data_IF_357802329038
#
_entry.id   IF_357802329038
#
_cell.length_a   1.000
_cell.length_b   1.000
_cell.length_c   1.000
_cell.angle_alpha   90.00
_cell.angle_beta   90.00
_cell.angle_gamma   90.00
#
_symmetry.space_group_name_H-M   'P 1'
#
loop_
_entity.id
_entity.type
_entity.pdbx_description
1 polymer ?
#
# COMPACT_ATOMS: atom_id res chain seq x y z
N UNK A 1 15.72 -6.09 14.95
CA UNK A 1 15.97 -5.73 13.42
C UNK A 1 15.20 -5.25 12.76
N UNK A 2 15.90 -4.31 11.99
CA UNK A 2 15.35 -3.36 10.92
C UNK A 2 14.25 -4.70 10.32
N UNK A 3 13.61 -3.89 9.17
CA UNK A 3 12.27 -4.29 7.79
C UNK A 3 13.57 -4.24 6.71
N UNK A 4 13.94 -4.61 5.76
CA UNK A 4 13.66 -3.97 4.41
C UNK A 4 12.76 -3.05 4.27
N UNK A 5 13.12 -1.80 3.48
CA UNK A 5 11.85 -0.98 2.70
C UNK A 5 11.62 -1.33 1.45
N UNK A 6 10.19 -1.15 1.15
CA UNK A 6 9.72 -1.71 0.22
C UNK A 6 10.12 -0.71 -0.66
N UNK A 7 10.20 -1.27 -1.84
CA UNK A 7 10.71 0.15 -3.23
C UNK A 7 9.21 0.73 -4.04
N UNK A 8 9.27 1.80 -3.50
CA UNK A 8 7.75 2.67 -4.16
C UNK A 8 8.45 2.84 -6.03
N UNK A 9 7.77 3.09 -6.66
CA UNK A 9 8.23 3.41 -7.91
C UNK A 9 6.94 4.28 -8.66
N UNK A 10 6.94 5.60 -8.99
CA UNK A 10 5.88 6.07 -9.47
C UNK A 10 5.51 6.07 -11.12
N UNK A 11 4.52 5.42 -11.19
CA UNK A 11 4.59 5.11 -13.18
C UNK A 11 3.59 6.66 -13.69
N UNK A 12 2.99 7.28 -13.12
CA UNK A 12 1.97 8.31 -13.28
C UNK A 12 1.94 9.23 -12.31
N UNK A 13 2.23 10.57 -12.33
CA UNK A 13 1.66 11.72 -11.65
C UNK A 13 1.70 12.49 -11.98
N UNK A 14 -0.17 12.77 -12.33
CA UNK A 14 -0.67 13.96 -13.04
C UNK A 14 -1.73 15.05 -11.76
N UNK A 15 -2.22 16.16 -12.64
CA UNK A 15 -3.19 16.74 -11.47
C UNK A 15 -4.71 16.05 -10.77
N UNK A 16 -4.46 14.65 -11.50
CA UNK A 16 -5.50 13.53 -11.20
C UNK A 16 -5.58 12.65 -10.18
N UNK A 17 -4.62 12.01 -10.33
CA UNK A 17 -3.96 11.04 -9.93
C UNK A 17 -2.25 10.00 -9.54
N UNK A 18 -2.01 9.73 -8.68
CA UNK A 18 -0.89 9.21 -8.67
C UNK A 18 -1.04 7.83 -9.04
N UNK A 19 -0.11 7.03 -9.44
CA UNK A 19 -0.25 5.55 -9.82
C UNK A 19 1.53 5.02 -9.36
N UNK A 20 1.31 4.32 -8.35
CA UNK A 20 2.75 3.78 -7.61
C UNK A 20 2.36 2.12 -7.62
N UNK A 21 3.79 1.85 -8.46
CA UNK A 21 3.98 0.60 -8.29
C UNK A 21 5.14 -0.11 -6.85
N UNK A 22 4.23 -0.64 -5.70
CA UNK A 22 4.99 -0.89 -4.43
C UNK A 22 5.53 -2.37 -4.31
N UNK A 23 6.46 -2.50 -4.18
CA UNK A 23 7.16 -3.53 -4.35
C UNK A 23 8.47 -4.27 -3.00
N UNK A 24 7.50 -4.84 -2.65
CA UNK A 24 8.11 -5.66 -0.93
C UNK A 24 8.96 -6.79 -0.91
N UNK A 25 10.43 -7.49 -0.85
CA UNK A 25 10.68 -7.70 -0.57
C UNK A 25 10.15 -8.80 1.06
N UNK A 26 10.58 -9.94 0.85
CA UNK A 26 10.10 -10.67 2.20
C UNK A 26 10.16 -10.01 3.29
N UNK A 27 9.03 -9.83 4.31
CA UNK A 27 9.28 -8.94 5.51
C UNK A 27 9.67 -7.38 5.18
N UNK A 28 9.30 -7.01 3.82
CA UNK A 28 9.71 -5.82 4.04
C UNK A 28 8.40 -4.45 4.28
N UNK A 29 8.66 -3.39 4.99
CA UNK A 29 7.76 -2.26 4.77
C UNK A 29 7.76 -1.11 4.38
N UNK A 30 6.56 -0.45 3.94
CA UNK A 30 6.68 0.89 3.95
C UNK A 30 7.03 2.04 4.79
N UNK A 31 6.77 1.41 6.14
CA UNK A 31 7.22 2.53 7.23
C UNK A 31 5.48 2.73 7.62
N UNK A 32 5.96 3.73 8.74
CA UNK A 32 4.45 4.39 9.00
C UNK A 32 3.96 5.99 8.04
N UNK A 33 2.57 5.99 7.34
CA UNK A 33 2.47 7.07 6.62
C UNK A 33 1.48 6.86 6.90
N UNK A 34 0.71 8.15 6.32
CA UNK A 34 -0.37 8.94 6.41
C UNK A 34 -1.01 8.98 5.14
N UNK A 35 -2.81 8.93 4.66
CA UNK A 35 -3.00 8.79 3.08
C UNK A 35 -3.65 9.83 3.19
N UNK A 36 -3.18 10.78 2.05
CA UNK A 36 -3.89 12.54 2.51
C UNK A 36 -4.90 12.85 1.17
N UNK A 37 -5.07 11.20 0.09
CA UNK A 37 -5.82 10.79 -0.42
C UNK A 37 -7.17 9.59 -0.20
N UNK A 38 -8.29 10.05 -1.35
CA UNK A 38 -8.59 8.62 -1.25
C UNK A 38 -8.12 7.83 -2.48
N UNK A 39 -7.70 6.27 -2.34
CA UNK A 39 -7.07 5.70 -3.07
C UNK A 39 -7.39 4.14 -3.18
N UNK A 40 -7.35 3.41 -4.50
CA UNK A 40 -7.17 2.22 -4.84
C UNK A 40 -6.22 1.44 -4.91
N UNK A 41 -6.08 0.18 -3.98
CA UNK A 41 -4.92 -0.29 -4.56
C UNK A 41 -5.74 -1.39 -5.41
N UNK A 42 -4.47 -2.36 -6.60
CA UNK A 42 -4.46 -3.35 -7.27
C UNK A 42 -3.27 -4.77 -6.85
N UNK A 43 -4.13 -5.60 -6.29
CA UNK A 43 -3.17 -6.60 -5.85
C UNK A 43 -2.75 -6.65 -7.16
N UNK A 44 -1.07 -7.11 -7.41
CA UNK A 44 -0.72 -8.23 -8.37
C UNK A 44 -0.02 -9.56 -7.97
N UNK A 45 -0.43 -9.32 -6.87
CA UNK A 45 0.27 -10.72 -6.11
C UNK A 45 -0.63 -11.41 -4.99
N UNK A 46 -1.27 -12.79 -5.12
CA UNK A 46 -2.29 -13.16 -4.14
C UNK A 46 -0.90 -13.60 -2.70
N UNK A 47 -1.66 -12.94 -1.50
CA UNK A 47 -0.93 -13.02 -0.30
C UNK A 47 -1.49 -12.08 1.13
N UNK A 48 -0.82 -12.49 1.61
CA UNK A 48 -1.39 -11.85 2.99
C UNK A 48 -0.27 -10.46 3.67
N UNK A 49 -0.62 -8.94 3.57
CA UNK A 49 -0.59 -8.32 4.41
C UNK A 49 -0.46 -7.86 5.60
N UNK A 50 0.50 -7.86 6.56
CA UNK A 50 0.37 -7.58 7.75
C UNK A 50 0.10 -5.54 7.80
N UNK A 51 -0.74 -5.66 8.55
CA UNK A 51 -1.09 -3.76 8.93
C UNK A 51 -0.69 -3.20 10.02
N UNK A 52 0.23 -2.52 10.09
CA UNK A 52 0.28 -2.01 12.10
C UNK A 52 -1.13 -0.45 11.50
N UNK A 53 -1.40 -0.47 12.56
CA UNK A 53 -2.62 0.59 12.77
C UNK A 53 -2.31 1.58 13.92
N UNK A 54 -3.16 2.68 14.20
CA UNK A 54 -2.98 3.18 15.48
C UNK A 54 -3.70 2.68 16.24
N UNK A 55 -2.90 3.10 17.85
CA UNK A 55 -3.66 3.06 19.14
C UNK A 55 -2.46 0.89 19.09
N UNK A 56 -1.39 1.01 18.34
CA UNK A 56 -1.07 -0.18 18.65
C UNK A 56 -1.60 -1.70 18.11
N UNK A 57 -2.81 -1.55 17.19
CA UNK A 57 -3.69 -2.46 16.14
C UNK A 57 -2.59 -3.16 15.16
N UNK A 58 -2.36 -4.50 15.29
CA UNK A 58 -1.88 -5.10 14.01
C UNK A 58 -2.97 -5.94 14.01
N UNK A 59 -3.10 -6.22 12.26
CA UNK A 59 -4.05 -6.95 11.55
C UNK A 59 -3.46 -7.24 10.37
N UNK A 60 -4.01 -8.90 9.89
CA UNK A 60 -3.66 -8.95 8.44
C UNK A 60 -4.95 -9.10 7.83
N UNK A 61 -4.33 -8.23 6.18
CA UNK A 61 -5.49 -8.81 5.12
C UNK A 61 -4.84 -10.00 3.99
N UNK A 62 -5.91 -10.09 3.65
CA UNK A 62 -5.88 -11.23 2.82
C UNK A 62 -5.85 -10.17 1.36
N UNK A 63 -5.01 -10.13 0.20
CA UNK A 63 -5.03 -9.75 -0.88
C UNK A 63 -5.18 -10.84 -2.07
N UNK A 64 -6.17 -10.71 -2.98
CA UNK A 64 -5.89 -11.33 -4.10
C UNK A 64 -5.47 -11.00 -5.64
N UNK A 65 -4.68 -11.35 -6.46
CA UNK A 65 -4.34 -10.46 -7.49
C UNK A 65 -5.43 -10.17 -8.43
N UNK A 66 -5.30 -9.03 -8.95
CA UNK A 66 -6.52 -8.66 -9.98
C UNK A 66 -7.83 -8.40 -8.95
N UNK A 67 -7.99 -8.29 -7.83
CA UNK A 67 -8.95 -7.80 -7.18
C UNK A 67 -8.95 -6.72 -6.46
N UNK A 68 -9.21 -5.80 -7.10
CA UNK A 68 -8.75 -4.33 -6.39
C UNK A 68 -10.13 -3.68 -5.29
N UNK A 69 -9.22 -2.97 -4.76
CA UNK A 69 -10.25 -2.34 -3.31
C UNK A 69 -9.52 -0.79 -3.16
N UNK A 70 -10.71 -0.07 -2.30
CA UNK A 70 -10.24 1.36 -2.10
C UNK A 70 -10.65 1.46 -0.35
N UNK A 71 -9.77 2.83 -0.52
CA UNK A 71 -9.86 2.74 1.10
C UNK A 71 -9.81 4.39 0.99
N UNK A 72 -10.78 5.36 1.97
CA UNK A 72 -10.79 6.70 1.90
C UNK A 72 -9.49 7.20 2.63
N UNK A 73 -9.97 8.72 2.47
CA UNK A 73 -8.25 9.49 2.52
C UNK A 73 -8.82 9.26 4.37
N UNK A 74 -7.13 9.92 5.20
CA UNK A 74 -7.33 9.71 6.61
C UNK A 74 -6.44 8.23 6.97
N UNK A 75 -6.60 7.19 6.01
CA UNK A 75 -5.95 6.18 6.86
C UNK A 75 -4.24 5.86 7.18
N UNK A 76 -3.72 6.06 8.59
CA UNK A 76 -3.17 5.85 8.80
C UNK A 76 -2.33 4.43 9.00
N UNK A 77 -1.08 4.45 8.79
CA UNK A 77 -0.71 2.42 9.12
C UNK A 77 0.58 2.56 8.44
N UNK A 78 1.37 1.26 9.11
CA UNK A 78 2.88 0.40 8.30
C UNK A 78 2.08 -0.84 7.48
N UNK A 79 2.38 -0.97 6.54
CA UNK A 79 2.41 -2.21 5.93
C UNK A 79 3.72 -2.89 5.51
N UNK A 80 3.49 -4.24 5.91
CA UNK A 80 4.75 -5.38 5.68
C UNK A 80 4.01 -6.25 5.02
N UNK A 81 4.54 -6.85 4.39
CA UNK A 81 5.23 -7.77 3.58
C UNK A 81 5.17 -9.22 4.33
N UNK A 82 4.02 -10.68 4.59
CA UNK A 82 4.12 -11.39 5.80
C UNK A 82 4.16 -12.32 5.09
N UNK A 83 4.84 -12.58 4.06
CA UNK A 83 4.70 -13.86 2.63
C UNK A 83 6.71 -14.11 3.12
N UNK A 84 6.06 -15.43 2.42
CA UNK A 84 8.10 -15.85 2.08
C UNK A 84 8.28 -15.53 1.02
N UNK A 85 7.49 -14.74 0.18
CA UNK A 85 8.03 -14.21 -1.44
C UNK A 85 7.86 -12.86 -1.38
N UNK A 86 8.44 -12.31 -2.28
CA UNK A 86 7.94 -10.76 -2.94
C UNK A 86 6.58 -10.47 -3.30
N UNK A 87 6.14 -9.60 -3.02
CA UNK A 87 4.59 -9.26 -3.03
C UNK A 87 4.95 -7.62 -3.33
N UNK A 88 3.85 -7.82 -4.19
CA UNK A 88 3.49 -6.55 -5.37
C UNK A 88 2.14 -5.93 -5.56
N UNK A 89 1.59 -4.90 -5.29
CA UNK A 89 0.68 -4.19 -5.83
C UNK A 89 1.14 -2.57 -6.63
N UNK A 90 -0.62 -2.40 -7.44
CA UNK A 90 -0.20 -0.92 -7.74
C UNK A 90 -1.52 -0.18 -6.93
N UNK A 91 -0.93 1.21 -6.22
CA UNK A 91 -1.78 1.96 -5.39
C UNK A 91 -1.89 3.04 -6.81
N UNK A 92 -3.53 3.90 -7.20
CA UNK A 92 -3.63 4.57 -7.40
C UNK A 92 -4.47 5.47 -6.50
N UNK A 93 -3.87 7.10 -5.93
CA UNK A 93 -3.99 8.17 -5.18
C UNK A 93 -4.70 9.07 -6.26
N UNK A 94 -5.93 9.17 -5.45
CA UNK A 94 -6.99 9.92 -6.08
C UNK A 94 -7.22 11.17 -5.41
N UNK A 95 -6.01 12.59 -6.35
CA UNK A 95 -6.11 13.52 -6.36
C UNK A 95 -7.45 14.52 -6.13
N UNK A 96 -7.80 15.13 -4.99
CA UNK A 96 -9.04 16.03 -5.27
C UNK A 96 -8.85 17.43 -6.55
N UNK A 97 -10.20 17.51 -7.59
CA UNK A 97 -9.48 18.09 -8.05
C UNK A 97 -9.93 19.91 -7.32
N UNK A 98 -9.18 20.74 -8.05
CA UNK A 98 -9.55 22.04 -7.28
C UNK A 98 -10.50 22.81 -7.59
N UNK A 99 -11.03 22.66 -6.74
CA UNK A 99 -12.04 24.11 -6.55
C UNK A 99 -12.05 25.30 -7.39
#
# INVERSE_FOLDING_TARGET
MTRPTAIPTVQIDNARLRVTEWRFAPGAATGWHYHAHDYVVVPMTTGRLLLEEPGGVSRHAQLTAGVSYSRDTGVEHDVINDNDTEFVFIEIELKEPSA
#
